data_IF_398530275035
#
_entry.id   IF_398530275035
#
_cell.length_a   1.000
_cell.length_b   1.000
_cell.length_c   1.000
_cell.angle_alpha   90.00
_cell.angle_beta   90.00
_cell.angle_gamma   90.00
#
_symmetry.space_group_name_H-M   'P 1'
#
loop_
_entity.id
_entity.type
_entity.pdbx_description
1 polymer ?
#
# COMPACT_ATOMS: atom_id res chain seq x y z
N UNK A 1 -2.19 -14.27 2.72
CA UNK A 1 -2.47 -14.60 1.28
C UNK A 1 -2.72 -12.88 0.99
N UNK A 2 -3.16 -12.04 1.81
CA UNK A 2 -3.38 -10.73 1.80
C UNK A 2 -2.20 -9.94 1.81
N UNK A 3 -1.14 -10.13 2.84
CA UNK A 3 0.21 -9.94 2.93
C UNK A 3 1.37 -9.99 2.05
N UNK A 4 0.80 -11.20 1.38
CA UNK A 4 2.00 -11.29 -0.07
C UNK A 4 1.27 -10.05 -1.31
N UNK A 5 -0.21 -10.55 -1.24
CA UNK A 5 -0.76 -9.38 -2.67
C UNK A 5 -0.21 -8.01 -1.85
N UNK A 6 -0.14 -7.62 -0.97
CA UNK A 6 0.39 -6.10 -0.93
C UNK A 6 1.53 -5.77 -0.80
N UNK A 7 2.90 -6.89 -0.48
CA UNK A 7 4.24 -6.90 -0.86
C UNK A 7 4.32 -7.13 -2.41
N UNK A 8 3.25 -7.22 -3.20
CA UNK A 8 3.95 -7.31 -4.73
C UNK A 8 3.05 -5.97 -4.94
N UNK A 9 1.92 -5.77 -5.02
CA UNK A 9 1.53 -4.06 -4.83
C UNK A 9 2.32 -2.98 -4.34
N UNK A 10 2.71 -3.01 -2.95
CA UNK A 10 3.66 -1.71 -2.33
C UNK A 10 4.97 -0.99 -3.39
N UNK A 11 5.49 -2.11 -4.07
CA UNK A 11 6.05 -0.99 -5.03
C UNK A 11 5.61 -0.46 -5.98
N UNK A 12 4.60 -0.56 -6.47
CA UNK A 12 3.33 -0.01 -7.77
C UNK A 12 2.92 1.77 -6.34
N UNK A 13 3.71 1.82 -5.86
CA UNK A 13 3.15 3.24 -5.61
C UNK A 13 3.95 4.15 -6.02
N UNK A 14 3.30 5.37 -5.92
CA UNK A 14 3.54 6.50 -6.56
C UNK A 14 4.86 7.29 -5.28
N UNK A 15 5.29 8.05 -5.61
CA UNK A 15 5.92 8.71 -4.44
C UNK A 15 6.31 10.13 -4.77
N UNK A 16 5.85 11.09 -3.48
CA UNK A 16 5.36 12.51 -3.39
C UNK A 16 6.64 13.07 -3.89
N UNK A 17 6.56 14.28 -3.79
CA UNK A 17 7.93 15.51 -4.86
C UNK A 17 9.01 15.71 -3.01
N UNK A 18 8.59 14.95 -2.22
CA UNK A 18 9.89 14.75 -1.28
C UNK A 18 10.23 13.32 -0.76
N UNK A 19 9.89 12.42 -1.18
CA UNK A 19 10.28 11.33 -1.52
C UNK A 19 9.36 10.54 -0.48
N UNK A 20 8.18 11.00 0.12
CA UNK A 20 6.86 10.23 0.87
C UNK A 20 6.34 9.22 0.09
N UNK A 21 6.08 8.15 0.37
CA UNK A 21 4.99 6.75 0.04
C UNK A 21 3.82 7.36 -0.14
N UNK A 22 2.90 7.46 -0.81
CA UNK A 22 1.72 7.50 -1.61
C UNK A 22 1.28 5.69 -0.79
N UNK A 23 -0.55 6.39 -1.41
CA UNK A 23 -1.22 5.09 -1.17
C UNK A 23 -0.98 4.13 -2.60
N UNK A 24 -1.35 3.15 -2.45
CA UNK A 24 -1.16 2.01 -3.75
C UNK A 24 -2.53 2.29 -4.29
N UNK A 25 -2.18 2.41 -5.74
CA UNK A 25 -3.42 3.25 -6.51
C UNK A 25 -4.30 1.92 -6.92
N UNK A 26 -5.84 2.43 -6.88
CA UNK A 26 -7.09 1.52 -7.22
C UNK A 26 -6.57 0.48 -8.58
N UNK A 27 -5.77 1.26 -9.62
CA UNK A 27 -5.68 0.69 -10.86
C UNK A 27 -4.57 -0.57 -10.35
N UNK A 28 -3.32 -0.44 -9.54
CA UNK A 28 -2.74 -1.71 -9.34
C UNK A 28 -3.30 -2.63 -8.43
N UNK A 29 -4.29 -2.61 -7.59
CA UNK A 29 -4.74 -3.34 -6.87
C UNK A 29 -5.98 -4.33 -8.03
N UNK A 30 -6.90 -3.08 -8.72
CA UNK A 30 -7.51 -4.07 -9.80
C UNK A 30 -6.91 -4.77 -10.70
N UNK A 31 -5.66 -4.22 -11.60
CA UNK A 31 -4.80 -5.18 -11.86
C UNK A 31 -4.60 -6.68 -11.50
N UNK A 32 -3.68 -6.35 -10.27
CA UNK A 32 -3.41 -7.39 -9.68
C UNK A 32 -4.54 -8.25 -8.84
N UNK A 33 -6.08 -7.91 -9.23
CA UNK A 33 -6.49 -8.46 -8.87
C UNK A 33 -7.16 -9.40 -10.02
N UNK A 34 -7.54 -8.70 -11.50
CA UNK A 34 -7.57 -9.43 -12.56
C UNK A 34 -6.33 -10.31 -13.05
N UNK A 35 -5.17 -10.16 -12.59
CA UNK A 35 -4.20 -10.94 -13.07
C UNK A 35 -3.88 -12.52 -12.05
N UNK A 36 -4.88 -12.30 -11.18
CA UNK A 36 -4.89 -13.38 -10.04
C UNK A 36 -6.64 -13.82 -9.72
N UNK A 37 -7.45 -13.62 -11.30
CA UNK A 37 -8.83 -14.62 -11.38
C UNK A 37 -9.76 -14.30 -9.90
N UNK A 38 -9.43 -12.61 -9.43
CA UNK A 38 -9.90 -12.87 -8.14
C UNK A 38 -11.60 -12.24 -9.09
N UNK A 39 -12.52 -12.76 -7.99
CA UNK A 39 -14.21 -13.31 -8.49
C UNK A 39 -14.26 -11.31 -8.37
N UNK A 40 -14.70 -10.84 -9.23
CA UNK A 40 -15.76 -9.36 -9.16
C UNK A 40 -16.22 -9.35 -7.43
N UNK A 41 -16.93 -10.43 -7.22
CA UNK A 41 -18.14 -10.75 -5.55
C UNK A 41 -16.80 -10.40 -4.23
N UNK A 42 -15.31 -11.08 -4.75
CA UNK A 42 -14.92 -11.06 -3.28
C UNK A 42 -13.37 -9.63 -3.67
N UNK A 43 -13.26 -8.83 -4.78
CA UNK A 43 -13.10 -7.50 -5.13
C UNK A 43 -12.97 -6.49 -4.03
N UNK A 44 -14.24 -6.47 -3.39
CA UNK A 44 -15.16 -5.64 -2.77
C UNK A 44 -13.68 -5.99 -1.31
N UNK A 45 -13.78 -7.10 -0.84
CA UNK A 45 -13.34 -7.46 0.63
C UNK A 45 -11.90 -7.09 0.38
N UNK A 46 -11.39 -7.74 -0.71
CA UNK A 46 -9.54 -7.38 -1.09
C UNK A 46 -9.46 -6.52 -1.28
N UNK A 47 -10.37 -5.58 -1.89
CA UNK A 47 -9.50 -3.74 -2.13
C UNK A 47 -9.73 -3.36 -0.86
N UNK A 48 -10.72 -3.69 0.30
CA UNK A 48 -10.44 -3.08 1.66
C UNK A 48 -9.43 -3.50 2.32
N UNK A 49 -9.28 -4.76 2.28
CA UNK A 49 -8.18 -5.40 2.88
C UNK A 49 -6.73 -4.45 2.57
N UNK A 50 -6.66 -4.14 1.43
CA UNK A 50 -5.02 -3.81 0.32
C UNK A 50 -5.10 -2.11 0.86
N UNK A 51 -6.37 -1.35 0.99
CA UNK A 51 -6.21 -0.70 1.14
C UNK A 51 -5.87 -0.19 3.18
N UNK A 52 -6.24 -0.91 3.96
CA UNK A 52 -6.62 -0.85 5.07
C UNK A 52 -4.89 -1.36 5.85
N UNK A 53 -3.88 -2.73 5.52
CA UNK A 53 -3.06 -2.90 5.46
C UNK A 53 -1.98 -1.73 5.06
N UNK A 54 -2.33 -1.01 4.02
CA UNK A 54 -1.85 -0.34 2.72
C UNK A 54 -1.34 1.60 3.63
N UNK A 55 -2.70 1.62 4.61
CA UNK A 55 -2.62 2.93 5.61
C UNK A 55 -1.39 2.66 6.83
N UNK A 56 -1.81 1.41 7.11
CA UNK A 56 -1.13 1.37 8.64
C UNK A 56 0.29 1.23 8.15
N UNK A 57 0.85 1.12 6.93
CA UNK A 57 1.93 0.96 6.36
C UNK A 57 2.55 2.43 6.79
N UNK A 58 1.99 3.50 5.99
CA UNK A 58 1.89 4.70 5.47
C UNK A 58 1.91 5.23 6.81
N UNK A 59 1.44 5.04 8.07
CA UNK A 59 1.33 5.76 9.25
C UNK A 59 3.00 5.27 9.85
N UNK A 60 2.78 3.55 9.87
CA UNK A 60 4.62 3.44 10.79
C UNK A 60 5.84 3.97 9.37
N UNK A 61 5.59 4.46 8.52
CA UNK A 61 6.70 4.98 7.83
C UNK A 61 6.53 6.28 7.90
N UNK A 62 5.39 6.89 8.65
CA UNK A 62 5.68 8.54 8.98
C UNK A 62 6.07 9.01 10.06
N UNK A 63 5.77 7.62 11.13
CA UNK A 63 6.21 7.84 12.58
C UNK A 63 7.90 7.41 12.33
N UNK A 64 8.43 6.40 11.57
CA UNK A 64 9.61 6.40 11.51
C UNK A 64 10.49 7.08 11.16
N UNK A 65 9.90 8.15 10.02
CA UNK A 65 10.56 9.41 9.47
C UNK A 65 10.52 10.57 9.98
N UNK A 66 9.79 10.81 11.31
CA UNK A 66 9.65 11.37 12.35
C UNK A 66 10.75 11.61 13.06
N UNK A 67 10.76 10.10 13.99
CA UNK A 67 11.46 9.64 14.93
C UNK A 67 13.39 9.96 14.29
N UNK A 68 13.66 9.44 13.13
CA UNK A 68 14.74 9.63 12.38
C UNK A 68 15.18 11.29 12.55
N UNK A 69 14.36 11.86 12.16
CA UNK A 69 14.21 13.82 12.16
C UNK A 69 14.49 14.15 13.65
N UNK A 70 14.22 13.53 14.83
CA UNK A 70 14.30 13.67 15.67
C UNK A 70 15.82 13.14 16.24
N UNK A 71 16.36 12.17 15.78
CA UNK A 71 18.25 11.75 16.25
C UNK A 71 18.88 12.59 15.32
N UNK A 72 18.47 13.01 14.43
CA UNK A 72 19.30 13.73 13.53
C UNK A 72 19.65 14.91 13.67
N UNK A 73 18.50 15.76 14.47
CA UNK A 73 19.33 17.22 14.72
C UNK A 73 19.33 17.29 16.25
#
# INVERSE_FOLDING_TARGET
MYWRAWEALRHDRQYGALGGETPISYIAISRFAQDNEIPPADFTLFHRFMTAIDAEWLDHVARETELRKKKGG
#
